data_IF_171997886661
#
_entry.id   IF_171997886661
#
_cell.length_a   1.000
_cell.length_b   1.000
_cell.length_c   1.000
_cell.angle_alpha   90.00
_cell.angle_beta   90.00
_cell.angle_gamma   90.00
#
_symmetry.space_group_name_H-M   'P 1'
#
loop_
_entity.id
_entity.type
_entity.pdbx_description
1 polymer ?
#
# COMPACT_ATOMS: atom_id res chain seq x y z
N UNK A 1 31.64 -32.06 -17.69
CA UNK A 1 30.41 -31.82 -16.27
C UNK A 1 29.43 -30.58 -16.52
N UNK A 2 28.49 -30.63 -17.50
CA UNK A 2 27.45 -29.90 -17.67
C UNK A 2 26.40 -28.97 -16.36
N UNK A 3 26.67 -27.69 -15.70
CA UNK A 3 26.13 -27.68 -14.82
C UNK A 3 24.72 -27.49 -15.17
N UNK A 4 23.85 -27.68 -15.13
CA UNK A 4 22.17 -27.56 -15.12
C UNK A 4 21.80 -26.22 -14.33
N UNK A 5 21.95 -24.99 -14.50
CA UNK A 5 21.31 -23.93 -13.42
C UNK A 5 19.82 -23.93 -14.27
N UNK A 6 19.07 -25.07 -13.03
CA UNK A 6 17.41 -25.14 -13.41
C UNK A 6 17.17 -23.61 -12.97
N UNK A 7 16.77 -23.01 -13.73
CA UNK A 7 15.70 -21.36 -13.16
C UNK A 7 14.55 -22.33 -12.65
N UNK A 8 14.10 -22.04 -11.25
CA UNK A 8 12.63 -22.12 -10.81
C UNK A 8 12.37 -21.26 -11.91
N UNK A 9 10.92 -22.09 -12.00
CA UNK A 9 9.87 -20.81 -12.22
C UNK A 9 9.49 -20.22 -11.27
N UNK A 10 9.32 -18.88 -11.56
CA UNK A 10 8.69 -17.54 -10.73
C UNK A 10 7.48 -17.54 -10.18
N UNK A 11 7.01 -19.23 -9.30
CA UNK A 11 5.64 -19.26 -9.20
C UNK A 11 5.62 -17.68 -8.71
N UNK A 12 4.25 -17.39 -9.11
CA UNK A 12 3.33 -16.15 -9.09
C UNK A 12 3.83 -15.27 -7.81
N UNK A 13 3.70 -14.35 -8.09
CA UNK A 13 4.16 -12.90 -7.24
C UNK A 13 3.83 -13.55 -5.39
N UNK A 14 4.09 -13.28 -4.65
CA UNK A 14 3.53 -13.97 -3.35
C UNK A 14 2.74 -12.79 -2.91
N UNK A 15 3.02 -11.78 -3.37
CA UNK A 15 2.44 -10.24 -2.70
C UNK A 15 1.79 -9.72 -3.99
N UNK A 16 0.31 -9.68 -4.04
CA UNK A 16 -0.85 -8.96 -4.52
C UNK A 16 -0.54 -7.23 -4.51
N UNK A 17 -0.65 -6.60 -5.29
CA UNK A 17 -0.66 -4.78 -5.38
C UNK A 17 -1.63 -4.54 -5.94
N UNK A 18 -2.76 -4.51 -6.14
CA UNK A 18 -3.90 -3.72 -7.33
C UNK A 18 -3.38 -2.39 -7.02
N UNK A 19 -3.64 -1.72 -8.45
CA UNK A 19 -3.75 -0.49 -8.92
C UNK A 19 -4.38 0.38 -8.11
N UNK A 20 -4.02 1.43 -7.34
CA UNK A 20 -5.08 2.24 -7.00
C UNK A 20 -5.43 3.37 -8.05
N UNK A 21 -6.67 3.63 -7.81
CA UNK A 21 -7.72 4.34 -8.85
C UNK A 21 -7.90 5.63 -8.46
N UNK A 22 -8.15 6.08 -6.80
CA UNK A 22 -7.93 7.16 -6.02
C UNK A 22 -6.91 7.06 -4.64
N UNK A 23 -6.44 8.12 -4.59
CA UNK A 23 -6.21 9.31 -5.21
C UNK A 23 -5.65 9.40 -6.70
N UNK A 24 -5.67 10.49 -7.46
CA UNK A 24 -5.35 10.52 -8.40
C UNK A 24 -4.43 11.87 -8.42
N UNK A 25 -3.80 12.28 -8.97
CA UNK A 25 -2.38 13.43 -9.04
C UNK A 25 -2.95 14.58 -9.08
N UNK A 26 -3.17 15.38 -8.44
CA UNK A 26 -4.14 16.54 -7.90
C UNK A 26 -4.98 16.39 -7.01
N UNK A 27 -5.06 15.38 -6.37
CA UNK A 27 -6.75 15.47 -5.40
C UNK A 27 -5.82 16.39 -4.57
N UNK A 28 -7.25 16.71 -4.03
CA UNK A 28 -6.80 17.76 -2.75
C UNK A 28 -7.33 17.15 -1.68
N UNK A 29 -6.94 17.49 -0.61
CA UNK A 29 -7.84 16.27 0.79
C UNK A 29 -8.14 17.31 1.69
N UNK A 30 -8.73 17.30 2.47
CA UNK A 30 -9.26 18.37 3.85
C UNK A 30 -8.83 18.15 4.69
N UNK A 31 -7.97 18.03 5.57
CA UNK A 31 -7.94 17.99 6.97
C UNK A 31 -9.06 17.14 8.12
N UNK A 32 -8.92 16.19 8.87
CA UNK A 32 -10.20 16.35 9.41
C UNK A 32 -11.09 15.29 9.07
N UNK A 33 -11.62 15.42 7.34
CA UNK A 33 -12.43 14.51 6.33
C UNK A 33 -12.15 13.42 6.30
N UNK A 34 -12.99 12.60 5.71
CA UNK A 34 -12.87 11.43 5.51
C UNK A 34 -13.14 11.31 3.80
N UNK A 35 -12.04 10.05 3.23
CA UNK A 35 -12.00 10.25 2.04
C UNK A 35 -12.22 8.62 2.18
N UNK A 36 -12.75 8.28 0.47
CA UNK A 36 -11.88 7.18 0.11
C UNK A 36 -10.78 7.04 -0.59
N UNK A 37 -10.31 5.85 -0.67
CA UNK A 37 -9.19 5.33 -1.22
C UNK A 37 -9.59 4.28 -1.90
N UNK A 38 -9.57 3.86 -3.22
CA UNK A 38 -10.06 3.15 -3.86
C UNK A 38 -8.66 2.44 -5.09
N UNK A 39 -9.32 0.91 -5.47
CA UNK A 39 -8.41 0.46 -6.30
C UNK A 39 -8.95 -0.63 -6.91
N UNK A 40 -7.94 -1.11 -8.37
CA UNK A 40 -8.50 -2.12 -8.93
C UNK A 40 -8.69 -3.63 -8.50
N UNK A 41 -10.04 -4.09 -8.34
CA UNK A 41 -9.93 -5.33 -8.50
C UNK A 41 -10.32 -6.85 -9.17
N UNK A 42 -10.05 -6.18 -10.61
CA UNK A 42 -10.89 -6.93 -11.75
C UNK A 42 -9.83 -8.14 -12.07
N UNK A 43 -8.75 -8.48 -11.65
CA UNK A 43 -7.92 -9.14 -11.75
C UNK A 43 -6.98 -9.63 -11.06
N UNK A 44 -7.93 -10.19 -9.47
CA UNK A 44 -6.66 -10.81 -8.42
C UNK A 44 -6.14 -12.40 -8.76
N UNK A 45 -4.85 -12.60 -8.68
CA UNK A 45 -4.32 -14.18 -8.26
C UNK A 45 -5.21 -14.92 -7.85
N UNK A 46 -5.52 -16.20 -8.00
CA UNK A 46 -5.97 -17.08 -7.61
C UNK A 46 -5.35 -17.65 -6.30
N UNK A 47 -4.35 -16.85 -5.88
CA UNK A 47 -3.23 -17.22 -4.61
C UNK A 47 -3.31 -15.89 -4.40
N UNK A 48 -3.28 -15.42 -2.80
CA UNK A 48 -3.22 -14.04 -2.37
C UNK A 48 -2.58 -14.60 -0.72
N UNK A 49 -1.58 -14.32 -0.56
CA UNK A 49 -0.88 -14.38 0.84
C UNK A 49 -0.71 -13.12 1.89
N UNK A 50 -0.83 -12.33 1.06
CA UNK A 50 -1.02 -10.50 1.70
C UNK A 50 -2.73 -10.11 1.23
N UNK A 51 -3.81 -10.85 1.95
CA UNK A 51 -5.21 -10.50 1.77
C UNK A 51 -5.35 -9.08 2.49
N UNK A 52 -4.52 -8.43 3.41
CA UNK A 52 -5.14 -7.58 4.12
C UNK A 52 -4.08 -6.53 4.08
N UNK A 53 -4.71 -5.19 4.10
CA UNK A 53 -4.23 -3.69 3.90
C UNK A 53 -3.62 -3.14 4.80
N UNK A 54 -2.74 -2.17 4.61
CA UNK A 54 -2.55 -1.49 5.85
C UNK A 54 -2.28 0.15 4.85
N UNK A 55 -3.01 1.36 5.18
CA UNK A 55 -2.85 2.84 4.47
C UNK A 55 -1.59 3.57 5.33
N UNK A 56 -0.69 4.32 5.37
CA UNK A 56 -0.17 5.56 5.34
C UNK A 56 -0.37 6.93 5.06
N UNK A 57 0.04 7.87 5.83
CA UNK A 57 0.25 8.79 5.08
C UNK A 57 1.58 9.13 5.40
N UNK A 58 2.12 9.52 3.80
CA UNK A 58 3.89 10.01 3.72
C UNK A 58 3.72 11.22 3.52
N UNK A 59 4.81 12.00 3.75
CA UNK A 59 5.05 13.18 3.32
C UNK A 59 6.57 13.04 2.59
N UNK A 60 6.93 13.75 1.38
CA UNK A 60 7.74 12.89 0.40
C UNK A 60 8.34 11.58 0.42
N UNK A 61 9.65 11.21 1.15
CA UNK A 61 9.92 9.85 0.94
C UNK A 61 9.62 9.65 2.74
N UNK A 62 9.05 10.18 3.64
CA UNK A 62 9.03 10.18 4.96
C UNK A 62 7.91 9.76 5.39
N UNK A 63 7.42 8.43 5.94
CA UNK A 63 5.95 8.20 6.95
C UNK A 63 5.88 9.35 8.11
N UNK A 64 4.60 9.86 8.01
CA UNK A 64 4.85 10.92 8.79
C UNK A 64 3.79 10.57 10.23
N UNK A 65 3.27 9.39 9.76
CA UNK A 65 2.04 8.77 10.68
C UNK A 65 2.88 7.41 11.15
N UNK A 66 3.63 7.74 12.61
CA UNK A 66 3.86 6.00 13.03
C UNK A 66 2.40 4.85 12.78
N UNK A 67 0.89 5.21 13.21
CA UNK A 67 -0.38 4.56 12.92
C UNK A 67 -0.73 4.58 11.48
N UNK A 68 -1.15 3.63 10.86
CA UNK A 68 -2.04 3.31 9.90
C UNK A 68 -3.35 4.27 9.66
N UNK A 69 -3.60 4.96 8.78
CA UNK A 69 -5.00 5.69 8.25
C UNK A 69 -5.82 4.52 8.32
N UNK A 70 -5.81 3.49 7.97
CA UNK A 70 -6.93 2.32 7.50
C UNK A 70 -5.90 1.18 7.87
N UNK A 71 -6.47 -0.21 8.64
CA UNK A 71 -5.32 -0.88 8.31
C UNK A 71 -6.54 -2.76 8.50
N UNK A 72 -5.48 -3.78 8.09
CA UNK A 72 -6.65 -4.84 8.18
C UNK A 72 -7.93 -4.97 7.62
N UNK A 73 -7.98 -4.17 6.46
CA UNK A 73 -8.81 -3.80 5.47
C UNK A 73 -8.65 -5.35 4.47
N UNK A 74 -9.52 -5.35 3.27
CA UNK A 74 -9.29 -6.84 2.47
C UNK A 74 -8.96 -6.35 1.45
N UNK A 75 -7.82 -6.35 1.41
CA UNK A 75 -7.60 -5.44 -0.60
C UNK A 75 -7.97 -5.78 -1.69
N UNK A 76 -9.63 -6.93 -1.46
CA UNK A 76 -10.15 -7.31 -2.39
C UNK A 76 -11.64 -6.65 -2.42
N UNK A 77 -11.78 -5.69 -1.40
CA UNK A 77 -12.58 -4.70 -1.21
C UNK A 77 -12.81 -3.40 -2.51
N UNK A 78 -11.66 -3.28 -2.83
CA UNK A 78 -11.88 -2.17 -4.10
C UNK A 78 -11.86 -0.49 -3.46
N UNK A 79 -11.88 -0.80 -2.26
CA UNK A 79 -11.98 0.56 -1.54
C UNK A 79 -11.54 0.24 0.22
N UNK A 80 -11.41 1.64 0.49
CA UNK A 80 -11.40 1.72 2.04
C UNK A 80 -11.56 3.25 2.26
N UNK A 81 -12.60 3.66 3.49
CA UNK A 81 -12.48 4.62 4.35
C UNK A 81 -11.52 5.08 5.05
N UNK A 82 -10.68 6.47 4.80
CA UNK A 82 -9.72 6.71 5.79
C UNK A 82 -10.26 7.71 6.35
N UNK A 83 -10.09 7.98 7.80
CA UNK A 83 -9.74 9.46 8.12
C UNK A 83 -8.75 10.43 8.54
N UNK A 84 -8.48 11.21 7.55
CA UNK A 84 -7.52 12.14 7.83
C UNK A 84 -7.13 13.11 9.45
N UNK A 85 -6.34 13.26 10.24
CA UNK A 85 -6.25 13.51 11.27
C UNK A 85 -5.91 15.43 11.23
N UNK A 86 -6.80 16.16 12.02
CA UNK A 86 -7.03 17.41 11.91
C UNK A 86 -6.17 18.31 11.66
N UNK A 87 -4.75 17.57 13.07
CA UNK A 87 -3.65 18.47 13.03
C UNK A 87 -2.30 18.19 11.72
N UNK A 88 -2.85 18.02 10.78
CA UNK A 88 -1.40 17.74 9.59
C UNK A 88 -0.75 18.99 8.93
N UNK A 89 0.52 19.37 9.29
CA UNK A 89 0.80 20.55 8.46
C UNK A 89 -0.16 20.75 7.02
N UNK A 90 -0.22 21.81 6.69
CA UNK A 90 -0.73 21.99 5.19
C UNK A 90 0.60 21.86 4.83
N UNK A 91 0.05 21.29 3.35
CA UNK A 91 1.34 21.03 1.91
C UNK A 91 1.03 20.28 0.97
N UNK A 92 1.87 20.00 0.07
CA UNK A 92 1.96 19.21 -1.44
C UNK A 92 2.80 18.39 -0.76
N UNK A 93 3.41 17.09 -1.63
CA UNK A 93 3.98 16.15 -1.87
C UNK A 93 3.30 14.94 -0.29
N UNK A 94 1.94 14.80 -0.36
CA UNK A 94 1.37 13.50 0.65
C UNK A 94 1.52 12.10 -0.47
N UNK A 95 1.20 11.71 0.50
CA UNK A 95 1.32 10.10 -0.76
C UNK A 95 0.97 9.16 0.39
N UNK A 96 -0.08 8.34 -0.17
CA UNK A 96 -0.66 7.12 0.46
C UNK A 96 0.15 6.25 0.08
N UNK A 97 0.79 5.12 1.31
CA UNK A 97 1.50 4.03 0.93
C UNK A 97 1.00 3.21 1.79
N UNK A 98 1.17 1.83 1.18
CA UNK A 98 0.18 0.78 1.48
C UNK A 98 1.20 -0.44 1.82
N UNK A 99 1.11 -0.48 3.15
CA UNK A 99 2.06 -1.79 3.14
C UNK A 99 1.93 -2.76 3.45
N UNK A 100 2.31 -4.03 3.26
CA UNK A 100 1.59 -5.57 3.72
C UNK A 100 1.88 -5.88 4.59
N UNK A 101 1.79 -6.27 6.04
CA UNK A 101 2.27 -7.15 7.01
C UNK A 101 3.00 -8.43 6.38
N UNK A 102 4.04 -8.45 6.95
CA UNK A 102 4.85 -9.81 6.42
C UNK A 102 4.48 -10.76 7.35
N UNK A 103 3.95 -11.88 6.10
CA UNK A 103 3.53 -13.17 6.51
C UNK A 103 4.08 -13.67 7.77
N UNK A 104 3.69 -14.08 9.01
CA UNK A 104 4.55 -14.55 10.34
C UNK A 104 5.38 -15.37 10.27
N UNK A 105 5.64 -15.94 8.98
CA UNK A 105 6.73 -16.89 9.07
C UNK A 105 7.57 -16.80 8.79
N UNK A 106 8.03 -15.78 7.89
CA UNK A 106 9.17 -15.54 6.69
C UNK A 106 10.32 -15.08 8.30
N UNK A 107 11.16 -15.07 8.04
CA UNK A 107 12.70 -14.86 8.36
C UNK A 107 12.79 -13.24 8.42
N UNK A 108 13.60 -12.71 9.58
CA UNK A 108 13.23 -11.23 10.17
C UNK A 108 14.52 -10.59 8.96
N UNK A 109 15.62 -11.04 8.08
CA UNK A 109 16.34 -10.13 7.56
C UNK A 109 15.43 -10.01 5.66
N UNK A 110 15.07 -10.51 5.29
CA UNK A 110 13.71 -10.68 4.05
C UNK A 110 12.60 -9.42 4.47
N UNK A 111 12.98 -8.62 5.80
CA UNK A 111 11.30 -7.51 5.90
C UNK A 111 11.91 -6.25 5.17
N UNK A 112 12.92 -6.09 4.83
CA UNK A 112 13.34 -5.09 3.66
C UNK A 112 12.74 -4.67 2.93
N UNK A 113 12.09 -5.02 2.09
CA UNK A 113 11.75 -5.08 0.40
C UNK A 113 10.03 -5.55 0.69
N UNK A 114 9.19 -4.92 1.25
CA UNK A 114 7.86 -5.04 1.32
C UNK A 114 6.70 -3.86 1.45
N UNK A 115 7.32 -2.98 1.29
CA UNK A 115 6.58 -1.77 0.89
C UNK A 115 6.61 -1.64 -0.64
N UNK A 116 5.37 -1.49 -1.05
CA UNK A 116 5.14 -0.76 -2.40
C UNK A 116 4.93 0.63 -1.62
N UNK A 117 5.96 1.83 -2.59
CA UNK A 117 5.45 2.97 -2.48
C UNK A 117 4.93 3.92 -3.48
N UNK A 118 3.10 3.89 -3.08
CA UNK A 118 2.60 4.88 -4.01
C UNK A 118 2.69 6.31 -4.23
N UNK A 119 2.53 6.84 -4.81
CA UNK A 119 2.97 8.37 -5.11
C UNK A 119 1.35 8.46 -5.19
N UNK A 120 0.99 10.11 -4.84
CA UNK A 120 0.18 10.61 -5.49
C UNK A 120 -0.79 11.45 -4.33
N UNK A 121 -0.59 12.73 -4.02
CA UNK A 121 -1.37 13.38 -3.16
C UNK A 121 -1.60 15.16 -2.54
N UNK A 122 -2.34 15.93 -2.68
CA UNK A 122 -2.04 17.11 -1.93
C UNK A 122 -2.63 17.70 -0.71
N UNK A 123 -2.02 17.97 0.21
CA UNK A 123 -2.92 18.25 1.75
C UNK A 123 -3.43 19.93 0.98
N UNK A 124 -4.73 20.23 1.42
CA UNK A 124 -4.76 21.72 1.69
C UNK A 124 -5.57 22.19 3.03
#
# INVERSE_FOLDING_TARGET
>A
MISLVAALPLDRRDVYAPHVLYPHNGTVWQMGSRHNVTWDTTSPPSEITNPNGQIYLRRDDTTILKTPLASNFSILAGHVEIALPPNLPAGNKYRIVRAYPPPAHLPSPLTASIYSVWRLGQLV
#
